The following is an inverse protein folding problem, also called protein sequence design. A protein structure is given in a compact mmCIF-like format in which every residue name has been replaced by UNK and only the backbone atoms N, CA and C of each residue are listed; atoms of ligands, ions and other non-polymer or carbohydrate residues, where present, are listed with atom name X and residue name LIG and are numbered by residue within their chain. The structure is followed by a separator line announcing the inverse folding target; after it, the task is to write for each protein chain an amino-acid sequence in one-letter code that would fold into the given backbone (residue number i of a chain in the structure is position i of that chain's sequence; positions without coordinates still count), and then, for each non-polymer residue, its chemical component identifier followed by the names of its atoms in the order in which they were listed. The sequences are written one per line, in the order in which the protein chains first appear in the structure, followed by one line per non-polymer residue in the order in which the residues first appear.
data_IF_356993150879
#
_entry.id   IF_356993150879
#
_cell.length_a   1.000
_cell.length_b   1.000
_cell.length_c   1.000
_cell.angle_alpha   90.00
_cell.angle_beta   90.00
_cell.angle_gamma   90.00
#
_symmetry.space_group_name_H-M   'P 1'
#
loop_
_entity.id
_entity.type
_entity.pdbx_description
1 polymer ?
#
# COMPACT_ATOMS: atom_id res chain seq x y z
N UNK A 1 8.90 -13.54 20.56
CA UNK A 1 9.13 -13.45 22.17
C UNK A 1 8.93 -12.26 22.83
N UNK A 2 9.16 -11.00 21.79
CA UNK A 2 9.05 -9.32 22.61
C UNK A 2 7.26 -9.71 23.37
N UNK A 3 6.34 -10.43 22.97
CA UNK A 3 4.59 -10.33 23.26
C UNK A 3 4.30 -11.13 24.42
N UNK A 4 5.26 -11.95 24.81
CA UNK A 4 6.01 -12.65 25.52
C UNK A 4 5.78 -12.42 26.90
N UNK A 5 4.75 -12.44 27.99
CA UNK A 5 4.53 -12.29 29.29
C UNK A 5 3.12 -11.34 29.20
N UNK A 6 2.78 -10.46 28.50
CA UNK A 6 1.93 -9.74 27.86
C UNK A 6 0.24 -10.69 28.01
N UNK A 7 -0.67 -9.94 28.00
CA UNK A 7 -2.06 -10.86 27.60
C UNK A 7 -2.53 -10.55 26.54
N UNK A 8 -1.77 -10.81 25.43
CA UNK A 8 -1.86 -10.68 23.99
C UNK A 8 -1.12 -12.20 23.50
N UNK A 9 -2.50 -12.90 23.13
CA UNK A 9 -2.43 -14.00 22.15
C UNK A 9 -2.22 -13.57 20.73
N UNK A 10 -1.16 -13.94 19.97
CA UNK A 10 -0.74 -13.56 18.67
C UNK A 10 0.02 -15.22 18.18
N UNK A 11 0.03 -14.86 17.05
CA UNK A 11 0.99 -16.25 16.19
C UNK A 11 1.51 -15.62 15.12
N UNK A 12 2.77 -16.43 14.19
CA UNK A 12 3.22 -15.76 13.35
C UNK A 12 2.43 -16.08 12.19
N UNK A 13 1.83 -14.94 11.19
CA UNK A 13 1.94 -15.50 9.99
C UNK A 13 3.03 -15.03 8.92
N UNK A 14 3.85 -14.19 8.65
CA UNK A 14 4.88 -14.25 7.98
C UNK A 14 5.93 -14.08 8.43
N UNK A 15 7.48 -13.64 8.18
CA UNK A 15 8.67 -12.98 8.84
C UNK A 15 8.31 -11.86 9.37
N UNK A 16 7.26 -11.52 9.00
CA UNK A 16 6.94 -9.77 9.31
C UNK A 16 6.13 -9.71 10.18
N UNK A 17 5.35 -10.36 9.43
CA UNK A 17 3.17 -10.14 10.68
C UNK A 17 2.96 -11.12 11.41
N UNK A 18 2.56 -10.70 12.43
CA UNK A 18 1.61 -11.67 13.69
C UNK A 18 0.35 -11.19 13.27
N UNK A 19 -0.26 -12.24 13.58
CA UNK A 19 -1.67 -12.25 13.96
C UNK A 19 -1.95 -12.10 14.99
N UNK A 20 -2.91 -10.78 16.06
CA UNK A 20 -3.71 -10.57 17.14
C UNK A 20 -4.40 -11.39 17.63
N UNK A 21 -4.65 -12.62 17.98
CA UNK A 21 -6.35 -13.12 18.31
C UNK A 21 -6.79 -12.58 19.50
N UNK A 22 -6.15 -12.25 20.29
CA UNK A 22 -6.62 -11.33 21.65
C UNK A 22 -5.75 -10.42 22.06
N UNK A 23 -6.07 -9.36 22.71
CA UNK A 23 -5.49 -8.44 23.72
C UNK A 23 -5.46 -7.26 22.64
N UNK A 24 -5.72 -6.89 20.94
CA UNK A 24 -5.55 -6.06 20.58
C UNK A 24 -5.34 -4.81 20.73
N UNK A 25 -6.63 -4.11 21.72
CA UNK A 25 -6.59 -3.21 22.28
C UNK A 25 -4.76 -2.54 23.24
N UNK A 26 -4.79 -3.45 23.59
CA UNK A 26 -3.22 -3.73 25.07
C UNK A 26 -2.19 -3.22 23.67
N UNK A 27 -2.18 -3.78 22.41
CA UNK A 27 -0.81 -3.97 22.13
C UNK A 27 -0.36 -2.07 21.29
N UNK A 28 -1.40 -1.61 21.37
CA UNK A 28 -1.21 0.50 21.23
C UNK A 28 -0.71 0.56 22.19
N UNK A 29 -0.85 -0.10 23.79
CA UNK A 29 -0.35 0.58 25.33
C UNK A 29 1.03 -0.38 25.48
N UNK A 30 1.65 -1.04 24.36
CA UNK A 30 3.15 -1.43 24.49
C UNK A 30 4.21 -0.50 24.70
N UNK A 31 5.08 -0.50 25.29
CA UNK A 31 6.43 -0.07 24.58
C UNK A 31 6.72 -0.30 23.17
N UNK A 32 6.56 -1.50 22.75
CA UNK A 32 6.71 -1.62 21.47
C UNK A 32 6.25 -1.07 20.50
N UNK A 33 4.96 -0.61 20.31
CA UNK A 33 4.11 -0.11 19.47
C UNK A 33 4.42 1.49 19.62
N UNK A 34 4.71 2.03 20.91
CA UNK A 34 4.95 3.45 21.45
C UNK A 34 6.49 3.59 20.96
N UNK A 35 7.15 3.15 21.30
CA UNK A 35 8.25 3.08 20.49
C UNK A 35 8.76 2.77 19.36
N UNK A 36 7.66 2.46 18.20
CA UNK A 36 7.58 2.34 16.80
C UNK A 36 8.43 0.84 16.35
N UNK A 37 8.37 0.12 17.44
CA UNK A 37 9.18 -1.17 17.15
C UNK A 37 8.24 -2.06 16.17
N UNK A 38 6.59 -1.90 16.45
CA UNK A 38 5.64 -2.79 15.38
C UNK A 38 4.97 -1.64 15.06
N UNK A 39 4.00 -2.32 14.15
CA UNK A 39 2.80 -0.75 13.53
C UNK A 39 1.63 -1.93 13.60
N UNK A 40 0.55 -1.58 13.16
CA UNK A 40 -0.88 -1.96 13.23
C UNK A 40 -1.03 -1.99 11.24
N UNK A 41 -0.79 -3.18 10.56
CA UNK A 41 -1.43 -3.22 9.27
C UNK A 41 -2.17 -4.48 9.05
N UNK A 42 -2.82 -4.73 7.82
CA UNK A 42 -3.52 -5.66 7.60
C UNK A 42 -2.47 -6.60 6.33
N UNK A 43 -2.06 -7.84 6.53
CA UNK A 43 -1.82 -8.64 6.14
C UNK A 43 -1.91 -8.15 4.47
N UNK A 44 -2.77 -8.28 3.64
CA UNK A 44 -3.02 -7.94 2.51
C UNK A 44 -2.67 -6.66 1.98
N UNK A 45 -2.60 -5.54 2.79
CA UNK A 45 -1.66 -4.49 2.65
C UNK A 45 0.40 -4.53 2.60
N UNK A 46 0.23 -5.45 3.19
CA UNK A 46 1.79 -6.03 3.34
C UNK A 46 1.79 -6.43 2.05
N UNK A 47 1.34 -7.51 1.52
CA UNK A 47 1.20 -8.13 -0.01
C UNK A 47 1.57 -7.48 -1.07
N UNK A 48 0.71 -6.51 -1.00
CA UNK A 48 0.51 -5.31 -1.92
C UNK A 48 1.99 -4.44 -2.19
N UNK A 49 3.10 -4.32 -1.07
CA UNK A 49 4.29 -3.68 -0.99
C UNK A 49 4.93 -4.71 -1.24
N UNK A 50 5.05 -6.65 -0.92
CA UNK A 50 6.02 -7.57 -1.30
C UNK A 50 5.71 -7.49 -2.77
N UNK A 51 4.40 -7.20 -3.10
CA UNK A 51 4.59 -7.39 -5.10
C UNK A 51 5.73 -6.12 -5.59
N UNK A 52 6.32 -5.27 -4.94
CA UNK A 52 7.23 -4.86 -5.77
C UNK A 52 8.59 -5.44 -5.52
N UNK A 53 8.83 -6.23 -4.75
CA UNK A 53 9.86 -7.23 -4.98
C UNK A 53 11.45 -6.41 -4.69
N UNK A 54 11.03 -5.60 -3.33
CA UNK A 54 12.10 -4.84 -3.31
C UNK A 54 13.44 -5.30 -3.07
N UNK A 55 14.45 -4.68 -3.02
CA UNK A 55 15.83 -5.05 -2.96
C UNK A 55 16.40 -3.61 -1.82
N UNK A 56 17.31 -4.15 -1.10
CA UNK A 56 18.02 -3.27 -0.25
C UNK A 56 18.71 -2.26 -1.03
N UNK A 57 18.90 -0.34 -0.36
CA UNK A 57 19.31 0.24 -1.60
C UNK A 57 18.19 1.19 -2.36
N UNK A 58 17.43 0.40 -3.05
CA UNK A 58 16.52 1.05 -3.88
C UNK A 58 15.61 1.90 -3.55
N UNK A 59 15.51 3.11 -4.52
CA UNK A 59 14.49 4.50 -4.42
C UNK A 59 13.40 3.67 -4.87
N UNK A 60 11.89 4.02 -3.93
CA UNK A 60 10.49 3.96 -4.05
C UNK A 60 9.65 5.00 -4.16
N UNK A 61 9.37 5.15 -4.85
CA UNK A 61 8.29 6.35 -4.89
C UNK A 61 6.53 5.54 -4.51
N UNK A 62 6.46 6.12 -3.34
CA UNK A 62 5.29 5.52 -3.01
C UNK A 62 4.00 6.96 -2.71
N UNK A 63 3.00 6.68 -4.05
CA UNK A 63 2.05 7.83 -4.50
C UNK A 63 0.52 7.24 -3.63
N UNK A 64 -0.20 8.66 -3.18
CA UNK A 64 -1.14 8.72 -2.34
C UNK A 64 -0.94 7.84 -1.07
N UNK A 65 0.13 7.87 -0.37
CA UNK A 65 0.57 7.09 0.67
C UNK A 65 0.13 6.91 1.77
N UNK A 66 -0.43 8.13 2.13
CA UNK A 66 -0.85 8.51 3.75
C UNK A 66 -1.75 7.60 4.03
N UNK A 67 -1.98 7.33 5.49
CA UNK A 67 -1.43 7.30 6.75
C UNK A 67 0.07 6.73 6.47
N UNK A 68 0.37 6.20 5.43
CA UNK A 68 2.03 6.00 5.67
C UNK A 68 2.59 4.31 6.06
N UNK A 69 1.36 3.56 6.67
CA UNK A 69 2.07 2.07 6.72
C UNK A 69 2.15 1.27 5.70
N UNK A 70 1.88 1.27 4.86
CA UNK A 70 2.94 0.90 3.38
C UNK A 70 4.63 1.04 3.25
N UNK A 71 4.81 2.78 3.34
CA UNK A 71 6.20 3.76 3.24
C UNK A 71 7.10 3.15 4.60
N UNK A 72 6.11 2.77 5.44
CA UNK A 72 6.56 2.19 6.61
C UNK A 72 7.45 0.56 6.63
N UNK A 73 6.42 -0.04 6.12
CA UNK A 73 6.57 -1.32 5.49
C UNK A 73 7.97 -1.41 4.56
N UNK A 74 7.82 -1.06 3.50
CA UNK A 74 8.63 -0.68 2.29
C UNK A 74 10.23 0.25 2.79
N UNK A 75 9.75 1.19 3.86
CA UNK A 75 11.12 1.59 4.13
C UNK A 75 12.30 0.86 5.35
N UNK A 76 11.52 -0.17 5.75
CA UNK A 76 12.14 -1.35 6.42
C UNK A 76 12.73 -2.46 5.50
N UNK A 77 12.17 -2.86 4.37
CA UNK A 77 12.72 -3.83 3.26
C UNK A 77 13.75 -3.05 2.46
N UNK A 78 13.88 -2.02 1.91
CA UNK A 78 14.63 -0.97 1.14
C UNK A 78 16.18 -1.01 2.09
N UNK A 79 16.17 -0.95 3.45
CA UNK A 79 17.11 -0.85 4.17
C UNK A 79 17.50 1.06 4.43
N UNK A 80 18.68 0.83 5.14
CA UNK A 80 19.61 2.47 5.94
C UNK A 80 19.88 3.04 4.30
N UNK A 81 20.86 1.63 3.48
CA UNK A 81 20.96 2.54 2.11
C UNK A 81 19.55 3.16 0.76
N UNK A 82 18.25 2.57 1.06
CA UNK A 82 17.40 2.79 0.18
C UNK A 82 16.55 3.81 0.64
N UNK A 83 15.58 4.69 -0.23
CA UNK A 83 15.14 5.91 0.02
C UNK A 83 13.20 5.67 -0.14
N UNK A 84 12.56 5.80 0.41
CA UNK A 84 10.84 5.73 0.23
C UNK A 84 10.57 7.40 0.31
N UNK A 85 9.68 7.68 -1.21
CA UNK A 85 9.92 8.79 -1.69
C UNK A 85 8.19 9.21 -1.38
N UNK A 86 7.34 9.44 0.16
CA UNK A 86 5.68 8.83 0.17
C UNK A 86 5.10 10.49 -0.28
N UNK A 87 3.77 10.29 -1.07
CA UNK A 87 3.59 11.99 -1.32
C UNK A 87 1.94 11.00 -1.17
N UNK A 88 1.19 12.57 -0.64
CA UNK A 88 0.04 12.50 -0.61
C UNK A 88 -0.54 13.64 -1.10
N UNK A 89 -2.01 13.81 -1.59
CA UNK A 89 -2.71 15.17 -1.89
C UNK A 89 -2.77 16.11 -0.76
N UNK A 90 -3.21 15.35 0.66
CA UNK A 90 -3.65 15.81 1.86
C UNK A 90 -2.73 16.19 2.62
N UNK A 91 -2.74 17.46 2.73
CA UNK A 91 -1.74 18.08 4.24
C UNK A 91 -1.65 17.14 5.32
N UNK A 92 -2.77 17.54 5.54
CA UNK A 92 -3.29 17.02 7.42
C UNK A 92 -3.10 15.47 7.10
N UNK A 93 -3.28 14.34 6.25
CA UNK A 93 -2.57 13.15 6.15
C UNK A 93 -1.02 13.00 5.89
N UNK A 94 -0.38 13.92 5.39
CA UNK A 94 1.16 13.73 5.26
C UNK A 94 1.80 14.15 6.61
N UNK A 95 1.10 15.01 7.12
CA UNK A 95 1.32 15.23 8.63
C UNK A 95 1.54 14.30 9.27
N UNK A 96 0.46 13.68 9.92
CA UNK A 96 0.02 12.18 9.96
C UNK A 96 1.14 11.05 10.05
N UNK A 97 1.16 11.26 8.47
CA UNK A 97 2.36 10.10 8.08
C UNK A 97 3.75 10.46 8.56
N UNK A 98 3.94 11.60 8.79
CA UNK A 98 5.21 12.01 9.28
C UNK A 98 5.46 12.11 10.88
N UNK A 99 4.41 12.15 11.61
CA UNK A 99 4.60 11.91 12.97
C UNK A 99 4.71 10.32 13.55
N UNK A 100 3.87 9.29 12.73
CA UNK A 100 4.18 8.19 12.62
C UNK A 100 5.79 7.51 12.21
N UNK A 101 6.28 8.30 11.26
CA UNK A 101 7.61 8.30 11.19
C UNK A 101 8.49 9.02 12.41
N UNK A 102 8.33 9.43 12.32
CA UNK A 102 8.89 9.90 14.25
C UNK A 102 9.02 8.72 14.84
N UNK A 103 7.52 8.30 15.47
CA UNK A 103 7.68 7.20 16.56
C UNK A 103 8.69 6.13 15.98
N UNK A 104 8.66 6.14 14.77
CA UNK A 104 9.19 4.71 14.27
C UNK A 104 10.99 4.89 14.02
N UNK A 105 11.17 6.35 14.43
CA UNK A 105 12.36 6.59 13.95
C UNK A 105 13.30 6.40 12.42
N UNK A 106 12.72 6.00 11.71
CA UNK A 106 12.81 6.07 10.21
C UNK A 106 13.39 6.98 9.68
N UNK A 107 14.28 6.76 8.87
CA UNK A 107 15.69 8.23 8.38
C UNK A 107 15.13 8.31 6.97
N UNK A 108 15.00 7.11 6.32
CA UNK A 108 15.05 6.90 4.59
C UNK A 108 13.56 7.36 4.13
N UNK A 109 12.69 7.78 4.98
CA UNK A 109 11.48 8.49 3.95
C UNK A 109 11.43 9.70 4.21
N UNK A 110 10.69 10.15 2.90
CA UNK A 110 10.76 11.38 2.88
C UNK A 110 9.29 11.68 2.33
N UNK A 111 8.80 12.61 3.30
CA UNK A 111 6.89 12.73 2.78
C UNK A 111 7.05 14.59 2.29
N UNK A 112 6.44 14.34 1.07
CA UNK A 112 6.08 15.63 0.68
C UNK A 112 4.41 15.84 -0.16
N UNK A 113 3.99 17.37 0.05
CA UNK A 113 2.47 17.16 -0.34
C UNK A 113 2.83 17.54 -1.68
N UNK A 114 1.72 16.58 -2.79
CA UNK A 114 1.79 16.39 -3.95
C UNK A 114 0.37 15.80 -4.90
N UNK A 115 0.00 16.52 -6.20
CA UNK A 115 -0.43 15.98 -6.97
C UNK A 115 -0.18 14.80 -8.04
N UNK A 116 -0.45 13.66 -7.31
CA UNK A 116 0.04 12.38 -8.32
C UNK A 116 -0.56 12.48 -9.81
N UNK A 117 -1.29 13.72 -10.20
CA UNK A 117 -1.73 13.73 -11.45
C UNK A 117 -0.64 14.95 -12.41
N UNK A 118 -0.13 15.93 -11.71
CA UNK A 118 0.44 16.75 -12.03
C UNK A 118 1.73 17.26 -12.06
N UNK A 119 2.48 16.96 -10.59
CA UNK A 119 3.69 17.00 -9.88
C UNK A 119 4.49 16.30 -10.34
N UNK A 120 5.71 16.33 -10.61
CA UNK A 120 6.87 15.61 -11.12
C UNK A 120 7.54 15.10 -9.56
N UNK A 121 7.94 14.17 -10.06
CA UNK A 121 8.63 12.76 -9.30
C UNK A 121 10.25 12.46 -9.82
N UNK A 122 11.05 12.23 -8.61
CA UNK A 122 12.59 11.86 -9.53
C UNK A 122 12.15 10.44 -9.86
N UNK A 123 12.92 10.30 -10.84
CA UNK A 123 12.75 8.54 -11.37
C UNK A 123 13.02 7.46 -10.19
N UNK A 124 12.67 6.74 -9.67
CA UNK A 124 12.22 5.46 -8.97
C UNK A 124 12.79 4.30 -9.68
N UNK A 125 13.08 3.04 -8.78
CA UNK A 125 13.10 1.88 -9.42
C UNK A 125 12.02 1.08 -9.18
N UNK A 126 10.97 1.59 -7.94
CA UNK A 126 10.13 1.06 -7.75
C UNK A 126 8.65 1.75 -7.62
N UNK A 127 7.56 1.76 -7.86
CA UNK A 127 6.66 2.77 -8.27
C UNK A 127 5.37 1.68 -7.06
N UNK A 128 4.79 2.27 -5.84
CA UNK A 128 3.56 1.87 -5.44
C UNK A 128 2.27 3.14 -5.67
N UNK A 129 1.50 2.31 -6.11
CA UNK A 129 0.63 3.74 -6.43
C UNK A 129 -0.94 3.28 -5.68
N UNK A 130 -0.82 3.70 -4.00
CA UNK A 130 -2.19 2.97 -3.74
C UNK A 130 -3.03 3.71 -4.03
N UNK A 131 -4.14 3.68 -5.09
CA UNK A 131 -5.18 5.01 -5.49
C UNK A 131 -5.93 5.04 -5.01
N UNK A 132 -6.33 6.15 -4.83
CA UNK A 132 -7.98 6.89 -4.23
C UNK A 132 -8.78 5.92 -5.11
N UNK A 133 -9.82 5.36 -4.15
CA UNK A 133 -10.78 4.59 -4.84
C UNK A 133 -11.98 4.62 -3.44
N UNK A 134 -12.90 3.98 -4.55
CA UNK A 134 -14.62 4.07 -3.61
C UNK A 134 -14.20 2.97 -2.07
N UNK A 135 -13.58 2.02 -2.24
CA UNK A 135 -13.52 1.45 -0.77
C UNK A 135 -14.18 0.04 -0.74
N UNK A 136 -14.88 -0.43 -1.48
CA UNK A 136 -15.56 -0.90 -1.50
C UNK A 136 -15.76 -2.64 -1.09
N UNK A 137 -14.66 -2.71 -1.02
CA UNK A 137 -13.64 -4.36 -0.46
C UNK A 137 -13.40 -3.87 0.63
N UNK A 138 -13.57 -2.99 1.71
CA UNK A 138 -13.05 -2.40 2.92
C UNK A 138 -14.70 -2.09 3.93
N UNK A 139 -15.70 -2.43 3.36
CA UNK A 139 -16.72 -1.92 3.95
C UNK A 139 -17.11 -2.76 5.05
N UNK A 140 -16.37 -4.09 4.84
CA UNK A 140 -16.50 -4.53 6.57
C UNK A 140 -16.13 -3.77 7.98
N UNK A 141 -15.09 -2.81 7.33
CA UNK A 141 -13.84 -2.11 8.20
C UNK A 141 -14.64 -0.88 8.60
N UNK A 142 -15.75 -0.14 7.16
CA UNK A 142 -15.75 0.88 7.10
C UNK A 142 -16.96 0.95 6.53
N UNK A 143 -18.63 0.58 7.68
CA UNK A 143 -19.46 0.87 6.87
C UNK A 143 -19.94 2.21 6.50
N UNK A 144 -19.10 3.08 7.11
CA UNK A 144 -19.96 4.31 6.17
C UNK A 144 -19.62 4.60 4.80
N UNK A 145 -18.80 3.77 4.37
CA UNK A 145 -18.65 3.85 3.14
C UNK A 145 -19.85 3.91 1.99
N UNK A 146 -20.68 2.45 2.74
CA UNK A 146 -21.93 2.21 1.87
C UNK A 146 -23.48 3.85 1.91
N UNK A 147 -23.20 4.45 2.71
CA UNK A 147 -24.01 5.37 3.27
C UNK A 147 -23.42 6.81 1.85
N UNK A 148 -21.51 6.57 2.00
CA UNK A 148 -21.28 7.62 1.31
C UNK A 148 -20.96 8.45 -0.27
N UNK A 149 -20.81 6.64 -0.77
CA UNK A 149 -20.62 6.33 -2.52
C UNK A 149 -21.96 6.06 -2.89
N UNK A 150 -21.53 7.02 -4.13
CA UNK A 150 -22.39 6.85 -5.28
C UNK A 150 -22.33 6.23 -6.34
N UNK A 151 -23.19 5.35 -7.07
CA UNK A 151 -22.91 4.90 -8.50
C UNK A 151 -21.64 5.88 -9.49
N UNK A 152 -22.44 7.23 -9.34
CA UNK A 152 -21.17 7.68 -10.27
C UNK A 152 -19.69 8.42 -9.70
N UNK A 153 -19.57 7.64 -8.29
CA UNK A 153 -18.08 7.78 -8.17
C UNK A 153 -17.17 6.83 -8.65
N UNK A 154 -17.55 5.21 -9.00
CA UNK A 154 -16.89 4.66 -9.82
C UNK A 154 -16.39 4.97 -11.23
N UNK A 155 -16.84 5.90 -11.72
CA UNK A 155 -16.48 6.53 -13.07
C UNK A 155 -15.58 7.82 -13.01
N UNK A 156 -15.90 8.45 -11.58
CA UNK A 156 -14.87 9.65 -11.24
C UNK A 156 -13.31 8.89 -10.84
N UNK A 157 -13.80 8.22 -10.07
CA UNK A 157 -12.17 7.68 -9.38
C UNK A 157 -11.79 6.68 -10.21
N UNK A 158 -12.03 6.06 -11.03
CA UNK A 158 -11.39 5.15 -12.24
C UNK A 158 -10.98 5.99 -13.44
N UNK A 159 -11.41 7.32 -13.65
CA UNK A 159 -10.67 8.32 -14.14
C UNK A 159 -9.38 8.97 -13.38
N UNK A 160 -9.74 9.11 -12.29
CA UNK A 160 -8.63 9.82 -11.52
C UNK A 160 -7.53 8.77 -11.57
N UNK A 161 -8.04 7.54 -11.04
CA UNK A 161 -6.92 6.74 -11.23
C UNK A 161 -5.75 6.22 -12.38
N UNK A 162 -7.21 6.51 -13.83
CA UNK A 162 -6.26 6.16 -14.97
C UNK A 162 -5.00 7.06 -15.33
N UNK A 163 -5.51 8.46 -14.66
CA UNK A 163 -4.56 9.37 -14.80
C UNK A 163 -3.55 9.77 -14.01
N UNK A 164 -3.70 9.60 -12.90
CA UNK A 164 -2.37 8.93 -12.00
C UNK A 164 -1.55 7.79 -12.07
N UNK A 165 -2.11 7.07 -12.70
CA UNK A 165 -0.98 5.76 -13.33
C UNK A 165 -0.41 6.18 -14.18
N UNK A 166 -1.14 6.51 -15.51
CA UNK A 166 -0.05 6.98 -16.72
C UNK A 166 0.42 8.27 -16.16
N UNK A 167 0.22 9.37 -15.38
CA UNK A 167 1.48 10.72 -15.06
C UNK A 167 3.10 9.82 -14.30
N UNK A 168 2.40 8.99 -13.52
CA UNK A 168 3.28 8.28 -12.41
C UNK A 168 4.66 7.51 -13.22
N UNK A 169 3.80 6.64 -13.97
CA UNK A 169 4.38 5.84 -14.99
C UNK A 169 5.81 6.39 -15.40
N UNK A 170 5.79 7.41 -16.01
CA UNK A 170 6.98 8.11 -16.22
C UNK A 170 8.10 8.36 -15.92
N UNK A 171 7.94 8.20 -14.42
CA UNK A 171 9.18 8.05 -13.47
C UNK A 171 9.62 6.95 -13.05
N UNK A 172 9.43 5.65 -13.51
CA UNK A 172 9.52 4.61 -13.82
C UNK A 172 11.00 4.10 -14.39
N UNK A 173 12.09 3.71 -13.76
CA UNK A 173 12.70 3.51 -14.51
C UNK A 173 13.11 2.18 -15.23
N UNK A 174 13.44 2.33 -16.91
CA UNK A 174 13.76 1.01 -17.27
C UNK A 174 14.10 -0.32 -16.38
N UNK A 175 13.11 -1.51 -16.86
CA UNK A 175 13.42 -2.78 -15.82
C UNK A 175 12.82 -2.37 -14.32
N UNK A 176 12.03 -1.21 -13.95
CA UNK A 176 11.35 -1.04 -12.98
C UNK A 176 10.10 -1.79 -12.83
N UNK A 177 9.55 -1.99 -11.36
CA UNK A 177 8.18 -2.61 -11.31
C UNK A 177 7.29 -1.74 -10.61
N UNK A 178 6.39 -1.24 -10.82
CA UNK A 178 4.83 -0.73 -10.48
C UNK A 178 3.74 -1.50 -10.29
N UNK A 179 3.87 -0.76 -9.04
CA UNK A 179 2.26 -1.84 -8.25
C UNK A 179 1.30 -0.71 -8.47
N UNK A 180 0.29 -1.15 -8.86
CA UNK A 180 -1.22 -0.58 -8.59
C UNK A 180 -2.18 -1.06 -7.67
N UNK A 181 -2.38 -0.79 -6.96
CA UNK A 181 -3.33 -1.13 -5.99
C UNK A 181 -4.85 -0.27 -5.62
N UNK A 182 -6.01 -1.26 -5.27
CA UNK A 182 -7.24 -0.28 -4.72
C UNK A 182 -7.99 -1.12 -3.68
N UNK A 183 -8.40 -0.49 -2.62
CA UNK A 183 -9.39 -1.48 -2.12
C UNK A 183 -10.71 -1.12 -2.16
N UNK A 184 -10.77 -1.45 -3.87
CA UNK A 184 -12.34 -1.46 -4.44
C UNK A 184 -12.14 -3.00 -4.86
N UNK A 185 -13.17 -3.64 -4.71
CA UNK A 185 -13.56 -4.53 -5.69
C UNK A 185 -14.05 -4.34 -6.98
N UNK A 186 -14.69 -2.81 -7.28
CA UNK A 186 -15.06 -3.16 -8.86
C UNK A 186 -14.28 -3.07 -9.82
N UNK A 187 -14.48 -3.90 -11.10
CA UNK A 187 -13.52 -3.99 -11.68
C UNK A 187 -13.11 -3.28 -12.99
N UNK A 188 -14.09 -1.88 -12.61
CA UNK A 188 -13.60 -0.91 -13.53
C UNK A 188 -12.82 0.36 -13.15
N UNK A 189 -12.77 0.17 -11.48
CA UNK A 189 -11.54 0.60 -10.57
C UNK A 189 -10.27 -0.39 -10.17
N UNK A 190 -10.19 -1.56 -11.08
CA UNK A 190 -9.18 -2.24 -10.83
C UNK A 190 -8.35 -2.62 -12.52
N UNK A 191 -8.99 -3.89 -12.97
CA UNK A 191 -8.95 -4.66 -14.05
C UNK A 191 -8.80 -3.41 -15.68
N UNK A 192 -10.15 -2.89 -15.42
CA UNK A 192 -10.22 -1.77 -16.38
C UNK A 192 -9.68 -0.38 -16.65
N UNK A 193 -8.70 -0.54 -15.49
CA UNK A 193 -7.95 1.02 -15.32
C UNK A 193 -6.94 0.52 -15.86
N UNK A 194 -6.36 -0.61 -15.14
CA UNK A 194 -5.04 -1.27 -15.83
C UNK A 194 -5.37 -2.04 -17.22
N UNK A 195 -6.13 -2.80 -17.71
CA UNK A 195 -6.53 -2.40 -19.36
C UNK A 195 -6.36 -1.45 -20.20
N UNK A 196 -7.27 0.14 -19.76
CA UNK A 196 -6.64 1.07 -20.52
C UNK A 196 -5.23 1.37 -20.14
N UNK A 197 -4.54 1.81 -18.89
CA UNK A 197 -3.44 1.62 -19.11
C UNK A 197 -2.31 0.98 -20.25
N UNK A 198 -2.26 -0.24 -20.28
CA UNK A 198 -1.54 -1.00 -20.75
C UNK A 198 -1.56 -0.70 -22.39
N UNK A 199 -3.00 -0.28 -22.71
CA UNK A 199 -3.39 0.08 -24.36
C UNK A 199 -2.54 1.71 -24.48
N UNK A 200 -2.43 2.47 -23.18
CA UNK A 200 -1.44 3.92 -23.84
C UNK A 200 -0.36 3.69 -23.17
N UNK A 201 -0.02 2.41 -23.06
CA UNK A 201 1.60 2.33 -22.12
C UNK A 201 2.17 1.11 -23.00
N UNK A 202 2.58 0.81 -24.27
CA UNK A 202 3.29 -0.56 -24.47
C UNK A 202 4.48 -0.69 -24.38
N UNK A 203 4.98 0.01 -23.61
CA UNK A 203 5.76 -0.70 -22.71
C UNK A 203 6.32 -1.11 -21.01
N UNK A 204 4.70 -1.00 -20.92
CA UNK A 204 4.39 -1.87 -20.13
C UNK A 204 3.82 -3.49 -20.48
N UNK A 205 3.96 -4.16 -19.51
CA UNK A 205 3.67 -5.48 -19.12
C UNK A 205 2.93 -5.89 -18.07
N UNK A 206 2.33 -6.78 -17.72
CA UNK A 206 1.68 -7.55 -16.35
C UNK A 206 2.59 -8.34 -16.34
N UNK A 207 2.84 -8.53 -14.70
CA UNK A 207 4.02 -9.45 -14.23
C UNK A 207 3.11 -10.35 -13.34
N UNK A 208 3.23 -11.70 -13.07
CA UNK A 208 2.79 -11.92 -12.01
C UNK A 208 3.32 -11.75 -10.71
N UNK A 209 2.50 -12.15 -9.53
CA UNK A 209 2.88 -12.01 -8.42
C UNK A 209 3.80 -12.78 -7.91
N UNK A 210 4.81 -12.31 -7.37
CA UNK A 210 5.78 -12.95 -6.46
C UNK A 210 5.30 -14.82 -5.82
N UNK A 211 5.69 -15.51 -5.58
CA UNK A 211 5.39 -16.85 -5.47
C UNK A 211 5.40 -16.75 -3.74
N UNK A 212 5.92 -15.76 -2.92
CA UNK A 212 5.80 -15.60 -0.77
C UNK A 212 4.60 -15.11 -0.84
N UNK A 213 3.39 -14.59 -2.09
CA UNK A 213 2.06 -14.36 -1.69
C UNK A 213 1.93 -15.68 -2.06
N UNK A 214 0.69 -16.40 -0.96
CA UNK A 214 -0.33 -17.24 -0.74
C UNK A 214 -1.36 -17.21 -1.67
N UNK A 215 -1.26 -18.64 -2.32
CA UNK A 215 -2.08 -18.97 -3.71
C UNK A 215 -3.03 -18.14 -3.95
N UNK A 216 -3.87 -18.94 -2.76
CA UNK A 216 -5.24 -18.34 -2.68
C UNK A 216 -6.01 -17.23 -2.38
N UNK A 217 -4.83 -16.03 -2.61
CA UNK A 217 -4.61 -14.40 -2.49
C UNK A 217 -4.37 -14.06 -4.36
N UNK A 218 -4.34 -14.44 -4.67
CA UNK A 218 -3.69 -15.08 -6.07
C UNK A 218 -5.10 -14.92 -7.09
N UNK A 219 -5.87 -14.59 -7.96
CA UNK A 219 -7.26 -14.63 -8.77
C UNK A 219 -6.27 -15.75 -10.34
N UNK A 220 -6.94 -16.31 -11.31
CA UNK A 220 -6.66 -17.08 -12.33
C UNK A 220 -6.34 -15.81 -12.97
N UNK A 221 -5.98 -14.65 -13.07
CA UNK A 221 -5.07 -13.72 -13.95
C UNK A 221 -3.55 -13.15 -13.70
N UNK A 222 -3.30 -14.32 -12.37
CA UNK A 222 -1.69 -13.28 -11.38
C UNK A 222 -1.85 -12.73 -10.65
N UNK A 223 -3.13 -11.63 -10.59
CA UNK A 223 -2.92 -10.55 -9.88
C UNK A 223 -3.23 -10.51 -8.23
N UNK A 224 -2.95 -10.41 -7.11
CA UNK A 224 -3.27 -10.35 -5.52
C UNK A 224 -4.78 -9.27 -5.92
N UNK A 225 -5.59 -10.60 -5.18
CA UNK A 225 -7.15 -10.22 -4.48
C UNK A 225 -7.90 -11.34 -3.53
N UNK A 226 -7.97 -9.80 -2.73
CA UNK A 226 -8.13 -10.11 -1.57
C UNK A 226 -9.59 -10.08 -1.25
N UNK A 227 -10.41 -10.90 -0.18
CA UNK A 227 -11.77 -10.67 -0.08
C UNK A 227 -11.84 -10.99 1.22
N UNK A 228 -12.91 -9.91 1.69
CA UNK A 228 -13.14 -9.41 3.10
C UNK A 228 -13.58 -11.03 4.25
N UNK A 229 -14.35 -11.44 3.23
CA UNK A 229 -15.50 -13.09 3.52
C UNK A 229 -14.44 -14.07 3.69
N UNK A 230 -13.28 -14.04 2.80
CA UNK A 230 -12.29 -14.91 2.68
C UNK A 230 -10.93 -15.62 3.25
N UNK A 231 -10.40 -13.67 3.20
CA UNK A 231 -9.18 -13.51 3.70
C UNK A 231 -9.04 -12.64 4.96
N UNK A 232 -10.37 -12.45 5.97
CA UNK A 232 -10.08 -11.74 7.03
C UNK A 232 -10.54 -10.09 6.82
#
# INVERSE_FOLDING_TARGET
RLLKGSNIGSERFTESFLTIHSGAGQVLETGLFQTGHISIQDPASGAVADCLELKAGQTVLDVCAAPGTKSLYIAGLVGEEGQVLASDLSPARVNRGRQDLNRHGLKNIRWSVKDAVKDDYPDADRILIDAPCTGTGVMCRKPDIRWRRKPGDILKLSTLQLRILCHVSQFLKPGGTLVYATCSIEPEENRDVVKQFLKLNADFIVQDVPSTIPGDWVDERGCLYTLPHLHG
#
